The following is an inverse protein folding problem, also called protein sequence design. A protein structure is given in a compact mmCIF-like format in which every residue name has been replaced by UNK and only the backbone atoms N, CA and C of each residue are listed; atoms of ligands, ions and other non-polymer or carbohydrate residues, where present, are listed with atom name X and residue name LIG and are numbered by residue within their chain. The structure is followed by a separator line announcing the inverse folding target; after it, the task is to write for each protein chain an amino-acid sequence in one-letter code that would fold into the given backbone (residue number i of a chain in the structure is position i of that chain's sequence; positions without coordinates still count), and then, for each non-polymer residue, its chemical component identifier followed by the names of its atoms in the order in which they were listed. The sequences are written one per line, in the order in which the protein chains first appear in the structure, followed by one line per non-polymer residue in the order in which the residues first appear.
data_IF_335935883643
#
_entry.id   IF_335935883643
#
_cell.length_a   1.000
_cell.length_b   1.000
_cell.length_c   1.000
_cell.angle_alpha   90.00
_cell.angle_beta   90.00
_cell.angle_gamma   90.00
#
_symmetry.space_group_name_H-M   'P 1'
#
loop_
_entity.id
_entity.type
_entity.pdbx_description
1 polymer ?
#
# COMPACT_ATOMS: atom_id res chain seq x y z
N UNK A 1 -56.52 -33.35 35.05
CA UNK A 1 -56.71 -32.58 34.02
C UNK A 1 -55.28 -32.69 33.60
N UNK A 2 -55.78 -33.08 32.46
CA UNK A 2 -54.20 -33.37 31.55
C UNK A 2 -54.25 -32.17 30.44
N UNK A 3 -53.18 -31.60 30.55
CA UNK A 3 -53.15 -30.52 29.54
C UNK A 3 -52.78 -31.10 27.98
N UNK A 4 -53.14 -31.15 27.21
CA UNK A 4 -52.27 -31.67 25.71
C UNK A 4 -51.67 -31.28 25.34
N UNK A 5 -50.65 -31.79 25.11
CA UNK A 5 -49.28 -31.80 24.68
C UNK A 5 -49.23 -31.05 23.33
N UNK A 6 -50.80 -31.25 22.29
CA UNK A 6 -50.47 -30.33 21.45
C UNK A 6 -50.61 -29.12 21.19
N UNK A 7 -51.44 -28.15 22.40
CA UNK A 7 -51.22 -27.19 22.65
C UNK A 7 -50.20 -26.11 23.12
N UNK A 8 -49.49 -27.13 23.73
CA UNK A 8 -48.11 -26.35 23.50
C UNK A 8 -47.32 -25.96 22.82
N UNK A 9 -47.25 -27.22 21.73
CA UNK A 9 -46.60 -27.17 20.65
C UNK A 9 -46.99 -26.00 19.90
N UNK A 10 -48.67 -25.65 19.84
CA UNK A 10 -48.73 -24.64 18.96
C UNK A 10 -48.45 -23.19 19.36
N UNK A 11 -48.29 -23.12 20.65
CA UNK A 11 -47.97 -22.06 21.60
C UNK A 11 -46.79 -21.48 21.52
N UNK A 12 -45.70 -22.71 21.67
CA UNK A 12 -44.18 -22.44 21.66
C UNK A 12 -44.04 -22.09 20.21
N UNK A 13 -44.37 -22.78 18.80
CA UNK A 13 -44.35 -22.72 17.27
C UNK A 13 -45.01 -21.13 16.90
N UNK A 14 -46.06 -20.54 17.59
CA UNK A 14 -46.03 -19.25 16.99
C UNK A 14 -45.48 -17.97 17.86
N UNK A 15 -44.90 -18.77 19.57
CA UNK A 15 -43.77 -17.72 19.93
C UNK A 15 -42.31 -17.25 19.59
N UNK A 16 -42.43 -18.72 18.85
CA UNK A 16 -41.41 -18.86 17.62
C UNK A 16 -41.37 -17.89 16.81
N UNK A 17 -42.49 -18.03 15.93
CA UNK A 17 -42.52 -17.62 14.60
C UNK A 17 -42.66 -15.48 14.81
N UNK A 18 -42.89 -15.50 15.99
CA UNK A 18 -43.23 -13.85 16.33
C UNK A 18 -41.68 -13.47 16.88
N UNK A 19 -41.31 -14.69 17.22
CA UNK A 19 -39.87 -13.91 17.47
C UNK A 19 -38.86 -13.63 16.21
N UNK A 20 -38.99 -15.06 15.16
CA UNK A 20 -38.38 -14.95 14.00
C UNK A 20 -39.22 -13.75 13.22
N UNK A 21 -39.90 -13.01 13.18
CA UNK A 21 -40.77 -11.50 12.05
C UNK A 21 -40.11 -10.57 13.23
N UNK A 22 -40.24 -10.42 14.43
CA UNK A 22 -39.85 -9.66 15.26
C UNK A 22 -38.24 -9.07 15.20
N UNK A 23 -37.92 -10.20 15.26
CA UNK A 23 -35.90 -10.24 14.99
C UNK A 23 -35.85 -9.80 13.27
N UNK A 24 -36.79 -10.09 12.16
CA UNK A 24 -36.33 -9.81 11.01
C UNK A 24 -36.74 -8.45 11.22
N UNK A 25 -37.52 -7.72 11.56
CA UNK A 25 -38.16 -6.83 11.79
C UNK A 25 -36.89 -5.91 12.30
N UNK A 26 -36.42 -6.20 13.33
CA UNK A 26 -35.42 -5.15 14.00
C UNK A 26 -34.26 -5.58 13.66
N UNK A 27 -33.68 -6.37 12.46
CA UNK A 27 -33.08 -6.33 11.37
C UNK A 27 -32.96 -5.40 10.21
N UNK A 28 -34.25 -5.64 9.50
CA UNK A 28 -34.35 -4.86 8.52
C UNK A 28 -34.19 -3.33 9.07
N UNK A 29 -35.05 -2.98 10.20
CA UNK A 29 -34.61 -1.75 10.61
C UNK A 29 -33.20 -1.24 11.20
N UNK A 30 -32.53 -2.27 11.79
CA UNK A 30 -30.91 -1.97 11.97
C UNK A 30 -30.26 -1.64 10.21
N UNK A 31 -30.31 -2.49 9.43
CA UNK A 31 -30.21 -2.14 8.19
C UNK A 31 -30.21 -0.56 7.31
N UNK A 32 -31.34 -0.08 7.73
CA UNK A 32 -32.10 1.20 7.21
C UNK A 32 -31.43 2.05 8.42
N UNK A 33 -30.80 1.93 9.43
CA UNK A 33 -29.71 3.01 9.93
C UNK A 33 -28.15 2.56 9.61
N UNK A 34 -28.02 1.34 9.47
CA UNK A 34 -26.78 1.50 8.67
C UNK A 34 -26.54 2.04 7.16
N UNK A 35 -27.68 2.57 6.76
CA UNK A 35 -27.89 2.88 5.24
C UNK A 35 -27.63 4.44 5.44
N UNK A 36 -28.55 5.16 6.43
CA UNK A 36 -28.19 6.19 6.63
C UNK A 36 -26.75 6.89 7.03
N UNK A 37 -26.26 5.89 8.05
CA UNK A 37 -25.05 5.93 8.68
C UNK A 37 -23.44 5.74 7.52
N UNK A 38 -23.84 5.10 6.42
CA UNK A 38 -23.37 4.90 5.04
C UNK A 38 -23.03 6.30 4.62
N UNK A 39 -24.65 6.78 4.40
CA UNK A 39 -24.81 7.95 3.02
C UNK A 39 -24.10 8.78 3.94
N UNK A 40 -23.82 9.30 5.56
CA UNK A 40 -23.50 9.82 6.37
C UNK A 40 -21.91 9.68 5.79
N UNK A 41 -21.32 8.93 5.68
CA UNK A 41 -20.23 8.49 5.62
C UNK A 41 -19.07 8.99 4.29
N UNK A 42 -19.94 8.86 3.05
CA UNK A 42 -19.94 9.14 2.13
C UNK A 42 -19.82 10.72 1.77
N UNK A 43 -20.37 11.40 2.26
CA UNK A 43 -20.13 12.59 2.42
C UNK A 43 -20.83 13.32 1.42
N UNK A 44 -20.99 14.33 1.29
CA UNK A 44 -21.81 15.25 0.62
C UNK A 44 -21.25 15.33 -1.06
N UNK A 45 -19.73 15.03 -1.66
CA UNK A 45 -19.47 15.37 -2.54
C UNK A 45 -19.63 13.75 -3.01
N UNK A 46 -19.81 12.49 -2.52
CA UNK A 46 -19.81 11.46 -3.53
C UNK A 46 -21.08 11.49 -4.56
N UNK A 47 -20.78 11.36 -5.84
CA UNK A 47 -22.16 10.00 -6.01
C UNK A 47 -22.37 8.85 -5.97
N UNK A 48 -23.23 8.61 -6.18
CA UNK A 48 -23.85 6.98 -5.47
C UNK A 48 -25.40 6.90 -6.46
N UNK A 49 -25.02 5.73 -7.52
CA UNK A 49 -26.32 5.12 -8.30
C UNK A 49 -27.53 4.98 -7.12
N UNK A 50 -27.24 3.90 -6.87
CA UNK A 50 -28.25 3.54 -5.52
C UNK A 50 -27.85 2.78 -4.28
N UNK A 51 -28.25 3.12 -3.23
CA UNK A 51 -28.22 2.09 -2.06
C UNK A 51 -29.15 0.99 -2.10
N UNK A 52 -29.08 -0.07 -1.84
CA UNK A 52 -30.20 -0.50 -1.68
C UNK A 52 -29.98 -1.51 -0.23
N UNK A 53 -30.92 -1.97 0.26
CA UNK A 53 -31.16 -2.44 1.41
C UNK A 53 -31.07 -3.79 1.05
N UNK A 54 -30.42 -4.83 1.49
CA UNK A 54 -30.63 -6.34 0.66
C UNK A 54 -31.12 -7.44 1.95
N UNK A 55 -31.23 -8.98 2.00
CA UNK A 55 -31.96 -9.22 2.82
C UNK A 55 -30.52 -9.74 3.64
N UNK A 56 -29.17 -9.51 3.33
CA UNK A 56 -28.01 -10.06 4.27
C UNK A 56 -26.87 -8.38 4.48
N UNK A 57 -27.62 -7.15 4.24
CA UNK A 57 -26.95 -6.25 4.55
C UNK A 57 -27.10 -4.85 2.97
N UNK A 58 -26.49 -4.05 3.70
CA UNK A 58 -26.49 -2.46 2.14
C UNK A 58 -25.06 -3.04 1.28
N UNK A 59 -26.21 -2.85 0.24
CA UNK A 59 -25.28 -3.10 -0.81
C UNK A 59 -25.30 -1.45 -1.56
N UNK A 60 -23.94 -0.83 -1.83
CA UNK A 60 -24.04 0.49 -2.66
C UNK A 60 -23.22 -0.13 -4.25
N UNK A 61 -24.39 0.41 -4.88
CA UNK A 61 -24.18 0.60 -6.15
C UNK A 61 -23.36 1.77 -7.01
N UNK A 62 -22.16 1.82 -7.83
CA UNK A 62 -21.98 2.95 -8.59
C UNK A 62 -21.45 3.95 -7.89
N UNK A 63 -20.61 3.76 -6.95
CA UNK A 63 -20.08 4.83 -6.05
C UNK A 63 -19.04 5.57 -6.90
N UNK A 64 -18.97 6.77 -6.76
CA UNK A 64 -17.97 7.88 -7.12
C UNK A 64 -18.04 8.93 -6.41
N UNK A 65 -16.07 9.14 -6.08
CA UNK A 65 -15.58 10.39 -5.52
C UNK A 65 -14.84 11.20 -6.67
N UNK A 66 -15.75 12.36 -6.86
CA UNK A 66 -14.73 12.95 -7.47
C UNK A 66 -13.79 13.63 -7.33
N UNK A 67 -12.25 13.55 -8.08
CA UNK A 67 -11.28 14.76 -8.02
C UNK A 67 -11.47 15.62 -7.12
N UNK A 68 -10.71 16.80 -6.33
CA UNK A 68 -10.70 17.90 -5.59
C UNK A 68 -10.64 18.44 -6.97
N UNK A 69 -11.46 19.75 -7.28
CA UNK A 69 -11.25 20.74 -7.73
C UNK A 69 -10.23 21.72 -7.65
N UNK A 70 -9.22 21.67 -8.33
CA UNK A 70 -8.28 22.48 -8.02
C UNK A 70 -7.16 22.59 -8.95
N UNK A 71 -6.86 23.33 -9.57
CA UNK A 71 -5.52 24.22 -11.07
C UNK A 71 -4.21 24.35 -9.86
N UNK A 72 -3.20 23.65 -9.72
CA UNK A 72 -2.08 24.12 -9.94
C UNK A 72 -0.73 23.29 -9.57
N UNK A 73 0.27 23.62 -9.14
CA UNK A 73 0.86 22.71 -8.51
C UNK A 73 0.55 22.11 -6.63
N UNK A 74 0.19 20.65 -7.49
CA UNK A 74 -0.42 19.82 -6.43
C UNK A 74 -2.16 19.09 -6.30
N UNK A 75 -2.26 19.95 -7.73
CA UNK A 75 -3.62 19.65 -8.18
C UNK A 75 -3.24 17.85 -8.57
N UNK A 76 -5.04 17.15 -7.95
CA UNK A 76 -4.72 15.84 -8.31
C UNK A 76 -5.02 15.35 -9.86
N UNK A 77 -4.08 14.02 -10.01
CA UNK A 77 -3.59 13.76 -10.89
C UNK A 77 -4.55 12.86 -12.25
N UNK A 78 -5.87 12.30 -11.41
CA UNK A 78 -6.66 11.81 -11.72
C UNK A 78 -8.25 12.45 -12.04
N UNK A 79 -9.15 11.91 -12.25
CA UNK A 79 -10.48 12.59 -12.59
C UNK A 79 -11.05 11.82 -11.39
N UNK A 80 -11.38 11.02 -11.09
CA UNK A 80 -11.63 10.08 -9.72
C UNK A 80 -10.30 10.21 -8.23
N UNK A 81 -10.94 10.06 -7.53
CA UNK A 81 -10.32 9.77 -6.18
C UNK A 81 -11.02 8.12 -6.07
N UNK A 82 -11.92 7.88 -5.84
CA UNK A 82 -12.38 6.55 -5.78
C UNK A 82 -13.90 6.31 -6.68
N UNK A 83 -13.69 5.28 -7.07
CA UNK A 83 -15.31 4.78 -7.76
C UNK A 83 -15.06 3.38 -7.20
N UNK A 84 -16.32 2.93 -7.09
CA UNK A 84 -16.38 1.33 -6.92
C UNK A 84 -17.74 1.05 -8.03
N UNK A 85 -17.90 -0.39 -8.37
CA UNK A 85 -19.09 -0.77 -9.27
C UNK A 85 -20.01 -1.57 -7.95
N UNK A 86 -19.39 -2.37 -6.94
CA UNK A 86 -20.71 -2.35 -5.71
C UNK A 86 -19.39 -2.70 -4.33
N UNK A 87 -20.36 -2.02 -3.32
CA UNK A 87 -19.64 -2.30 -2.09
C UNK A 87 -21.28 -2.81 -1.42
N UNK A 88 -20.65 -4.52 -0.85
CA UNK A 88 -21.37 -4.89 0.13
C UNK A 88 -21.53 -4.84 1.37
N UNK A 89 -21.69 -4.25 2.43
CA UNK A 89 -21.97 -4.36 4.00
C UNK A 89 -22.43 -4.85 4.70
N UNK A 90 -21.93 -6.33 5.06
CA UNK A 90 -22.71 -7.38 6.08
C UNK A 90 -22.80 -6.95 7.82
N UNK A 91 -23.75 -6.34 8.16
CA UNK A 91 -24.01 -6.44 10.10
C UNK A 91 -23.68 -8.11 10.63
N UNK A 92 -23.30 -7.96 11.60
CA UNK A 92 -23.57 -8.77 12.15
C UNK A 92 -24.70 -9.03 13.16
N UNK A 93 -25.33 -10.09 12.63
CA UNK A 93 -26.54 -10.32 13.43
C UNK A 93 -26.68 -10.49 14.87
N UNK A 94 -25.77 -11.09 15.44
CA UNK A 94 -25.82 -11.43 16.63
C UNK A 94 -25.72 -10.04 17.76
N UNK A 95 -25.03 -9.00 17.11
CA UNK A 95 -24.12 -7.90 17.86
C UNK A 95 -25.49 -6.63 17.63
N UNK A 96 -26.31 -6.99 16.83
CA UNK A 96 -27.46 -5.77 16.16
C UNK A 96 -28.18 -5.34 17.58
N UNK A 97 -28.01 -6.02 18.48
CA UNK A 97 -28.85 -5.59 19.77
C UNK A 97 -27.93 -4.92 20.91
N UNK A 98 -26.71 -5.27 20.52
CA UNK A 98 -25.46 -4.41 21.31
C UNK A 98 -25.45 -3.07 20.78
N UNK A 99 -24.97 -1.78 21.65
CA UNK A 99 -24.44 -0.66 21.47
C UNK A 99 -23.05 -0.80 20.48
N UNK A 100 -22.67 -1.76 20.48
CA UNK A 100 -21.29 -1.87 19.33
C UNK A 100 -21.96 -2.24 17.99
N UNK A 101 -21.19 -1.20 16.95
CA UNK A 101 -21.14 -1.77 15.52
C UNK A 101 -20.47 -2.48 15.09
N UNK A 102 -20.83 -4.14 15.09
CA UNK A 102 -20.24 -4.77 14.33
C UNK A 102 -20.42 -5.40 13.25
N UNK A 103 -18.99 -5.18 11.81
CA UNK A 103 -19.64 -5.43 10.16
C UNK A 103 -18.83 -6.67 10.55
N UNK A 104 -19.65 -7.97 10.13
CA UNK A 104 -19.37 -9.02 9.74
C UNK A 104 -17.93 -9.15 8.70
N UNK A 105 -18.50 -8.38 7.64
CA UNK A 105 -17.82 -8.05 6.41
C UNK A 105 -17.91 -6.87 5.63
N UNK A 106 -17.27 -6.31 4.82
CA UNK A 106 -17.27 -5.45 3.89
C UNK A 106 -16.73 -6.26 2.68
N UNK A 107 -16.86 -5.92 1.60
CA UNK A 107 -16.40 -6.23 0.27
C UNK A 107 -16.66 -5.53 -0.49
N UNK A 108 -16.03 -4.99 -1.74
CA UNK A 108 -15.71 -4.30 -2.82
C UNK A 108 -15.65 -4.67 -4.17
N UNK A 109 -15.85 -4.75 -4.97
CA UNK A 109 -15.99 -5.07 -6.10
C UNK A 109 -15.25 -4.00 -7.20
N UNK A 110 -14.88 -3.98 -8.18
CA UNK A 110 -14.34 -3.41 -9.18
C UNK A 110 -13.77 -1.95 -8.54
N UNK A 111 -13.56 -1.78 -7.51
CA UNK A 111 -12.61 -0.63 -6.68
C UNK A 111 -11.59 0.26 -7.93
N UNK A 112 -11.73 1.31 -8.05
CA UNK A 112 -10.26 2.34 -8.44
C UNK A 112 -10.08 3.00 -7.41
N UNK A 113 -8.97 3.72 -6.82
CA UNK A 113 -8.28 4.27 -6.52
C UNK A 113 -7.26 5.05 -6.80
N UNK A 114 -7.25 6.08 -7.00
CA UNK A 114 -5.80 7.07 -7.06
C UNK A 114 -5.12 7.63 -5.68
N UNK A 115 -3.85 7.36 -5.82
CA UNK A 115 -3.20 8.01 -4.77
C UNK A 115 -2.30 8.75 -5.09
N UNK A 116 -1.58 10.18 -4.59
CA UNK A 116 -0.86 10.70 -5.08
C UNK A 116 0.18 11.23 -3.77
N UNK A 117 1.52 10.59 -4.02
CA UNK A 117 2.69 11.00 -3.02
C UNK A 117 2.91 12.32 -3.46
N UNK A 118 2.80 13.44 -2.26
CA UNK A 118 3.12 14.79 -2.65
C UNK A 118 4.98 15.05 -3.01
N UNK A 119 5.48 16.04 -3.38
CA UNK A 119 7.32 16.33 -3.67
C UNK A 119 7.66 15.91 -1.88
N UNK A 120 6.72 16.60 -0.97
CA UNK A 120 7.20 16.25 0.13
C UNK A 120 7.12 15.06 1.03
N UNK A 121 7.20 14.18 -0.12
CA UNK A 121 6.72 12.91 0.75
C UNK A 121 5.74 12.35 0.96
N UNK A 122 4.59 13.26 1.49
CA UNK A 122 3.18 13.21 1.69
C UNK A 122 2.25 11.92 0.96
N UNK A 123 1.66 11.38 1.33
CA UNK A 123 0.76 10.10 0.55
C UNK A 123 -0.29 11.18 1.16
N UNK A 124 -1.01 11.59 0.11
CA UNK A 124 -2.63 11.79 0.03
C UNK A 124 -3.50 10.79 -0.71
N UNK A 125 -4.39 10.49 0.48
CA UNK A 125 -5.47 9.61 0.12
C UNK A 125 -7.17 10.39 0.06
N UNK A 126 -7.69 9.99 -0.71
CA UNK A 126 -9.26 10.35 -0.78
C UNK A 126 -9.09 11.99 0.21
N UNK A 127 -8.49 12.67 -0.17
CA UNK A 127 -8.77 13.94 0.60
C UNK A 127 -9.76 14.43 1.10
N UNK A 128 -10.47 14.48 -0.04
CA UNK A 128 -12.05 14.66 0.31
C UNK A 128 -13.17 14.05 1.10
N UNK A 129 -12.85 12.83 1.78
CA UNK A 129 -13.18 11.83 3.00
C UNK A 129 -12.17 12.50 4.44
N UNK A 130 -10.86 12.95 4.18
CA UNK A 130 -10.17 12.28 5.24
C UNK A 130 -9.26 14.22 5.73
N UNK A 131 -9.60 15.13 4.81
CA UNK A 131 -9.30 16.41 5.37
C UNK A 131 -10.79 16.97 5.39
N UNK A 132 -10.91 16.79 6.18
CA UNK A 132 -12.16 17.71 7.10
C UNK A 132 -11.92 19.31 6.93
N UNK A 133 -12.59 19.87 6.55
CA UNK A 133 -12.69 21.12 7.05
C UNK A 133 -12.39 22.16 8.21
N UNK A 134 -11.80 22.79 8.76
CA UNK A 134 -11.59 22.99 10.44
C UNK A 134 -13.10 23.45 11.09
N UNK A 135 -13.95 23.54 10.78
CA UNK A 135 -15.07 24.34 11.09
C UNK A 135 -16.21 23.37 11.98
N UNK A 136 -15.91 22.13 12.07
CA UNK A 136 -16.58 21.30 13.07
C UNK A 136 -16.19 20.50 13.97
N UNK A 137 -14.95 21.42 15.16
CA UNK A 137 -14.40 21.17 16.53
C UNK A 137 -15.39 20.43 17.47
N UNK A 138 -16.57 19.54 16.80
CA UNK A 138 -17.33 18.96 18.08
C UNK A 138 -16.96 17.60 18.10
N UNK A 139 -16.16 17.23 18.81
CA UNK A 139 -15.47 15.62 19.21
C UNK A 139 -16.60 14.95 19.70
N UNK A 140 -17.93 15.05 18.58
CA UNK A 140 -18.68 13.66 19.01
C UNK A 140 -17.45 12.26 18.77
N UNK A 141 -17.55 11.73 20.19
CA UNK A 141 -16.73 10.06 20.01
C UNK A 141 -17.74 9.59 19.03
N UNK A 142 -16.47 8.97 18.16
CA UNK A 142 -16.72 8.13 16.64
C UNK A 142 -16.89 7.07 17.04
N UNK A 143 -18.15 6.39 16.90
CA UNK A 143 -18.45 5.20 17.26
C UNK A 143 -17.42 4.16 17.29
N UNK A 144 -17.40 3.25 18.25
CA UNK A 144 -16.59 1.88 18.19
C UNK A 144 -16.93 0.85 16.97
N UNK A 145 -16.29 0.39 16.41
CA UNK A 145 -16.54 -0.37 14.92
C UNK A 145 -15.45 -1.36 14.96
N UNK A 146 -16.37 -2.48 14.88
CA UNK A 146 -15.37 -3.97 14.73
C UNK A 146 -15.60 -4.37 13.30
N UNK A 147 -14.69 -4.54 12.35
CA UNK A 147 -15.33 -5.63 11.66
C UNK A 147 -14.28 -6.40 11.09
N UNK A 148 -15.02 -7.39 10.74
CA UNK A 148 -14.75 -8.62 10.53
C UNK A 148 -13.61 -9.09 9.46
N UNK A 149 -13.97 -8.70 8.23
CA UNK A 149 -13.47 -8.88 6.63
C UNK A 149 -13.45 -7.56 5.94
N UNK A 150 -12.48 -7.10 5.41
CA UNK A 150 -12.07 -6.17 4.03
C UNK A 150 -11.85 -6.69 3.07
N UNK A 151 -12.65 -7.16 2.02
CA UNK A 151 -12.47 -7.35 0.79
C UNK A 151 -12.44 -6.62 -0.34
N UNK A 152 -11.05 -6.39 -1.07
CA UNK A 152 -11.09 -6.09 -2.12
C UNK A 152 -11.17 -7.00 -3.45
N UNK A 153 -11.99 -7.17 -4.59
CA UNK A 153 -11.72 -8.54 -5.57
C UNK A 153 -11.97 -7.11 -7.16
N UNK A 154 -11.36 -7.96 -7.77
CA UNK A 154 -10.99 -7.06 -9.68
C UNK A 154 -10.54 -5.73 -8.87
N UNK A 155 -9.80 -5.40 -8.07
CA UNK A 155 -9.35 -3.69 -8.34
C UNK A 155 -8.37 -3.08 -8.80
N UNK A 156 -8.27 -1.95 -8.69
CA UNK A 156 -7.16 -0.84 -10.00
C UNK A 156 -6.79 0.29 -8.41
N UNK A 157 -5.84 0.22 -8.72
CA UNK A 157 -4.86 1.62 -8.26
C UNK A 157 -3.90 2.23 -8.77
N UNK A 158 -4.38 3.34 -8.80
CA UNK A 158 -3.26 4.61 -9.79
C UNK A 158 -2.38 5.22 -8.57
N UNK A 159 -1.08 4.81 -8.44
CA UNK A 159 -0.28 5.38 -7.85
C UNK A 159 0.74 6.75 -8.35
N UNK A 160 0.60 7.82 -7.81
CA UNK A 160 0.90 9.24 -8.64
C UNK A 160 2.42 9.56 -7.38
N UNK A 161 3.42 9.13 -8.40
CA UNK A 161 4.38 9.99 -7.49
C UNK A 161 5.35 11.15 -8.18
N UNK A 162 5.33 12.22 -7.05
CA UNK A 162 5.52 13.63 -7.35
C UNK A 162 7.12 13.91 -6.83
N UNK A 163 7.56 12.65 -6.30
CA UNK A 163 8.67 12.66 -5.47
C UNK A 163 10.16 12.37 -6.40
N UNK A 164 9.59 11.93 -7.56
CA UNK A 164 11.17 11.30 -8.09
C UNK A 164 11.25 12.03 -9.59
N UNK A 165 9.80 12.88 -10.26
CA UNK A 165 9.68 13.41 -12.04
C UNK A 165 8.90 14.80 -11.86
N UNK A 166 8.75 14.88 -12.63
CA UNK A 166 7.49 15.80 -12.88
C UNK A 166 7.45 15.57 -14.09
N UNK A 167 5.94 14.93 -15.41
CA UNK A 167 5.20 15.73 -14.21
C UNK A 167 5.11 13.94 -13.30
N UNK A 168 4.09 13.88 -12.31
CA UNK A 168 3.99 12.29 -11.48
C UNK A 168 4.53 11.24 -12.37
N UNK A 169 5.09 10.38 -11.34
CA UNK A 169 5.36 9.33 -11.90
C UNK A 169 4.40 8.12 -11.46
N UNK A 170 3.65 8.29 -12.59
CA UNK A 170 2.01 6.91 -12.84
C UNK A 170 2.50 5.39 -12.51
N UNK A 171 2.35 4.64 -11.38
CA UNK A 171 2.08 3.26 -11.56
C UNK A 171 0.68 2.91 -11.53
N UNK A 172 0.66 1.98 -12.05
CA UNK A 172 -0.77 1.24 -12.18
C UNK A 172 -1.20 0.07 -11.88
N UNK A 173 -1.69 -0.30 -10.98
CA UNK A 173 -1.76 -1.57 -10.59
C UNK A 173 -3.15 -2.19 -10.93
N UNK A 174 -3.34 -3.47 -11.28
CA UNK A 174 -4.68 -3.85 -11.86
C UNK A 174 -4.69 -5.66 -10.86
N UNK A 175 -6.76 -5.77 -11.35
CA UNK A 175 -6.78 -7.16 -10.64
C UNK A 175 -6.23 -7.50 -9.52
N UNK A 176 -6.50 -6.47 -8.54
CA UNK A 176 -6.15 -6.44 -6.60
C UNK A 176 -7.02 -7.19 -6.59
N UNK A 177 -6.66 -8.28 -5.42
CA UNK A 177 -7.41 -8.99 -4.68
C UNK A 177 -6.89 -8.57 -3.07
N UNK A 178 -7.60 -8.27 -2.41
CA UNK A 178 -6.91 -8.07 -1.36
C UNK A 178 -8.14 -8.31 0.04
N UNK A 179 -7.09 -8.34 1.07
CA UNK A 179 -8.14 -8.79 2.36
C UNK A 179 -7.31 -8.24 3.54
N UNK A 180 -8.19 -7.40 4.34
CA UNK A 180 -7.99 -7.15 5.66
C UNK A 180 -8.76 -7.99 6.54
N UNK A 181 -8.30 -8.47 7.74
CA UNK A 181 -9.26 -8.92 8.73
C UNK A 181 -8.75 -8.59 10.04
N UNK A 182 -10.06 -8.58 10.93
CA UNK A 182 -9.65 -8.09 12.61
C UNK A 182 -9.72 -6.59 12.32
N UNK A 183 -10.55 -5.34 12.27
CA UNK A 183 -9.96 -3.96 12.09
C UNK A 183 -11.15 -3.67 13.18
N UNK A 184 -10.70 -2.99 14.09
CA UNK A 184 -11.22 -2.22 15.05
C UNK A 184 -11.04 -0.51 15.17
N UNK A 185 -12.07 0.13 14.78
CA UNK A 185 -12.21 1.35 14.56
C UNK A 185 -12.60 2.33 15.52
N UNK A 186 -12.35 3.40 15.98
CA UNK A 186 -10.98 4.03 15.95
C UNK A 186 -9.79 3.93 16.34
N UNK A 187 -9.76 2.74 17.50
CA UNK A 187 -8.21 2.97 18.18
C UNK A 187 -7.49 2.16 17.45
N UNK A 188 -7.91 1.04 15.75
CA UNK A 188 -6.82 0.17 15.63
C UNK A 188 -6.12 -0.74 16.01
N UNK A 189 -6.26 -1.48 17.14
CA UNK A 189 -5.92 -1.94 18.08
C UNK A 189 -6.15 -3.59 17.65
N UNK A 190 -4.98 -4.11 18.10
CA UNK A 190 -4.70 -6.12 17.69
C UNK A 190 -4.47 -6.36 16.31
N UNK A 191 -3.82 -7.40 16.42
CA UNK A 191 -3.32 -8.18 14.89
C UNK A 191 -4.97 -7.86 13.85
N UNK A 192 -4.78 -7.47 12.74
CA UNK A 192 -5.21 -7.31 11.38
C UNK A 192 -4.15 -8.48 10.36
N UNK A 193 -5.29 -9.51 10.03
CA UNK A 193 -4.16 -10.04 9.18
C UNK A 193 -4.13 -9.30 7.80
N UNK A 194 -3.17 -8.63 6.91
CA UNK A 194 -3.48 -8.28 5.26
C UNK A 194 -2.89 -9.42 4.61
N UNK A 195 -3.66 -9.52 3.22
CA UNK A 195 -3.63 -10.46 1.61
C UNK A 195 -3.61 -9.10 0.70
N UNK A 196 -2.74 -9.09 -0.64
CA UNK A 196 -2.64 -8.49 -1.33
C UNK A 196 -2.10 -9.22 -2.21
N UNK A 197 -2.74 -9.47 -3.52
CA UNK A 197 -2.25 -9.65 -4.71
C UNK A 197 -2.49 -9.01 -5.97
N UNK A 198 -1.85 -8.70 -6.54
CA UNK A 198 -2.23 -7.86 -8.27
C UNK A 198 -1.22 -7.73 -9.10
N UNK A 199 -1.59 -7.31 -9.86
CA UNK A 199 -0.78 -6.92 -11.65
C UNK A 199 -0.57 -5.75 -11.28
N UNK A 200 0.84 -5.70 -11.77
CA UNK A 200 1.53 -3.92 -11.65
C UNK A 200 1.68 -3.66 -13.07
N UNK A 201 1.49 -2.63 -14.08
CA UNK A 201 1.26 -2.64 -15.21
C UNK A 201 2.78 -1.91 -15.56
N UNK A 202 3.57 -2.73 -16.52
CA UNK A 202 4.84 -2.29 -17.17
C UNK A 202 4.53 -2.14 -18.32
N UNK A 203 5.80 -1.47 -19.45
CA UNK A 203 5.92 -0.60 -20.38
C UNK A 203 5.55 -1.89 -21.38
N UNK A 204 6.71 -2.83 -21.41
CA UNK A 204 7.28 -4.54 -22.31
C UNK A 204 6.08 -5.30 -21.59
N UNK A 205 6.10 -5.83 -20.31
CA UNK A 205 5.71 -6.58 -19.68
C UNK A 205 4.86 -6.43 -17.89
N UNK A 206 3.69 -6.83 -17.49
CA UNK A 206 3.59 -7.13 -16.39
C UNK A 206 4.17 -7.55 -15.24
N UNK A 207 4.10 -6.98 -14.44
CA UNK A 207 4.53 -7.28 -12.97
C UNK A 207 3.53 -8.51 -12.11
N UNK A 208 3.82 -9.31 -10.82
CA UNK A 208 2.92 -9.88 -10.04
C UNK A 208 3.73 -9.40 -9.04
N UNK A 209 2.51 -8.70 -7.84
CA UNK A 209 2.82 -8.46 -6.43
C UNK A 209 1.79 -9.12 -5.55
N UNK A 210 2.86 -9.49 -4.31
CA UNK A 210 2.42 -9.89 -3.28
C UNK A 210 2.94 -9.84 -1.98
N UNK A 211 1.65 -9.65 -1.18
CA UNK A 211 2.01 -9.15 0.32
C UNK A 211 1.32 -9.76 1.29
N UNK A 212 1.66 -10.13 2.02
CA UNK A 212 1.07 -11.32 3.02
C UNK A 212 1.76 -10.88 4.27
N UNK A 213 0.99 -10.71 5.57
CA UNK A 213 1.41 -11.21 7.18
C UNK A 213 0.18 -10.24 7.89
N UNK A 214 0.68 -9.43 8.92
CA UNK A 214 0.02 -8.95 10.17
C UNK A 214 0.89 -8.06 10.43
N UNK A 215 -0.13 -7.01 11.18
CA UNK A 215 0.40 -5.63 11.17
C UNK A 215 -0.94 -5.66 12.61
N UNK A 216 -0.49 -4.18 13.88
CA UNK A 216 -0.85 -3.85 14.88
C UNK A 216 -1.08 -2.33 14.30
N UNK A 217 -2.41 -1.47 13.87
CA UNK A 217 -1.91 -0.46 12.88
C UNK A 217 -1.74 0.89 13.90
N UNK A 218 -2.35 0.24 15.44
CA UNK A 218 -1.99 1.34 16.49
C UNK A 218 -0.49 1.38 16.90
N UNK A 219 0.11 0.51 16.79
CA UNK A 219 1.50 0.37 17.59
C UNK A 219 2.73 0.38 15.92
N UNK A 220 2.07 0.31 14.88
CA UNK A 220 2.87 0.23 14.02
C UNK A 220 3.61 -1.07 13.63
N UNK A 221 3.22 -2.10 14.59
CA UNK A 221 3.99 -3.36 14.45
C UNK A 221 3.63 -4.20 13.71
N UNK A 222 4.35 -4.92 12.98
CA UNK A 222 3.86 -5.64 11.74
C UNK A 222 5.23 -6.86 11.38
N UNK A 223 4.19 -7.61 10.85
CA UNK A 223 5.36 -8.74 9.86
C UNK A 223 5.03 -8.94 8.89
N UNK A 224 5.52 -8.35 7.53
CA UNK A 224 5.30 -8.61 6.41
C UNK A 224 6.01 -9.48 5.44
N UNK A 225 5.16 -10.47 4.28
CA UNK A 225 6.65 -10.44 3.38
C UNK A 225 5.38 -10.30 1.77
N UNK A 226 6.84 -9.11 1.16
CA UNK A 226 6.43 -8.46 -0.07
C UNK A 226 7.21 -9.39 -1.22
N UNK A 227 6.54 -9.75 -2.33
CA UNK A 227 6.81 -10.68 -3.09
C UNK A 227 6.86 -9.63 -4.62
N UNK A 228 7.61 -9.15 -5.41
CA UNK A 228 7.94 -8.86 -6.62
C UNK A 228 8.44 -10.05 -7.75
N UNK A 229 7.98 -10.28 -8.61
CA UNK A 229 8.09 -11.16 -9.87
C UNK A 229 7.85 -10.32 -11.27
N UNK A 230 8.89 -10.50 -12.45
CA UNK A 230 8.78 -9.97 -13.28
C UNK A 230 8.63 -8.32 -13.39
N UNK A 231 8.73 -7.74 -12.71
CA UNK A 231 8.10 -6.12 -12.62
C UNK A 231 9.40 -5.52 -13.82
N UNK A 232 8.44 -4.94 -14.74
CA UNK A 232 9.64 -3.98 -15.78
C UNK A 232 9.98 -2.90 -14.91
N UNK A 233 11.27 -3.18 -15.07
CA UNK A 233 12.27 -1.75 -15.13
C UNK A 233 12.25 -0.51 -15.08
N UNK A 234 11.68 -0.34 -16.60
CA UNK A 234 11.35 0.58 -17.34
C UNK A 234 9.70 1.45 -16.62
N UNK A 235 9.19 0.39 -16.04
CA UNK A 235 7.92 1.10 -15.61
C UNK A 235 8.60 1.86 -14.00
N UNK A 236 9.80 1.31 -13.36
CA UNK A 236 10.63 1.93 -11.84
C UNK A 236 11.72 2.84 -12.26
N UNK A 237 11.40 2.71 -13.63
CA UNK A 237 13.35 3.56 -14.05
C UNK A 237 13.38 5.22 -13.37
N UNK A 238 12.56 6.09 -13.19
CA UNK A 238 12.40 7.06 -12.21
C UNK A 238 12.77 7.07 -10.85
N UNK A 239 12.96 5.38 -10.29
CA UNK A 239 13.77 5.14 -8.97
C UNK A 239 15.06 4.94 -9.19
N UNK A 240 15.27 4.47 -10.40
CA UNK A 240 16.29 4.11 -10.63
C UNK A 240 17.55 5.09 -11.14
N UNK A 241 16.62 6.19 -11.95
CA UNK A 241 17.77 6.77 -12.83
C UNK A 241 18.59 8.34 -11.43
N UNK A 242 18.09 8.17 -10.33
CA UNK A 242 18.81 9.16 -9.05
C UNK A 242 20.14 8.06 -8.70
N UNK A 243 20.25 7.16 -8.83
CA UNK A 243 21.78 6.46 -8.79
C UNK A 243 22.11 5.84 -10.03
N UNK A 244 21.26 6.15 -11.34
CA UNK A 244 21.73 5.56 -12.88
C UNK A 244 21.29 6.87 -13.78
N UNK A 245 22.26 7.67 -14.07
CA UNK A 245 22.08 8.82 -14.96
C UNK A 245 22.12 8.54 -16.25
N UNK A 246 22.17 6.95 -16.53
CA UNK A 246 22.32 5.95 -18.26
C UNK A 246 21.12 5.31 -18.21
N UNK A 247 20.03 5.44 -17.05
CA UNK A 247 18.49 4.89 -17.93
C UNK A 247 18.98 3.56 -17.93
N UNK A 248 17.49 2.68 -17.50
CA UNK A 248 17.59 1.36 -18.26
C UNK A 248 16.98 1.07 -19.65
N UNK A 249 17.32 0.72 -20.65
CA UNK A 249 16.67 0.09 -22.07
C UNK A 249 15.54 -1.23 -21.62
N UNK A 250 16.46 -2.21 -21.00
CA UNK A 250 15.94 -3.07 -20.78
C UNK A 250 15.82 -3.89 -19.17
N UNK A 251 14.84 -4.82 -18.76
CA UNK A 251 15.46 -5.95 -17.44
C UNK A 251 13.83 -6.08 -17.11
N UNK A 252 14.19 -7.32 -15.83
CA UNK A 252 12.75 -7.58 -15.00
C UNK A 252 13.60 -7.06 -13.20
N UNK A 253 12.20 -7.29 -12.93
CA UNK A 253 12.83 -6.89 -11.17
C UNK A 253 11.99 -8.21 -10.45
N UNK A 254 12.41 -8.76 -9.52
CA UNK A 254 12.41 -9.49 -8.72
C UNK A 254 12.38 -9.31 -7.43
N UNK A 255 11.85 -9.48 -6.75
CA UNK A 255 12.14 -9.21 -5.02
C UNK A 255 11.42 -9.65 -4.04
N UNK A 256 12.00 -10.45 -3.11
CA UNK A 256 11.51 -11.19 -1.70
C UNK A 256 11.95 -10.30 -0.84
N UNK A 257 11.05 -9.97 0.19
CA UNK A 257 11.23 -8.92 1.17
C UNK A 257 10.85 -9.60 2.59
N UNK A 258 11.30 -9.86 3.68
CA UNK A 258 10.45 -10.05 4.89
C UNK A 258 10.92 -8.45 6.02
N UNK A 259 9.70 -8.28 5.92
CA UNK A 259 9.51 -6.73 7.03
C UNK A 259 9.06 -7.39 8.36
N UNK A 260 9.47 -6.86 9.53
CA UNK A 260 9.01 -6.99 10.84
C UNK A 260 9.69 -5.62 11.53
N UNK A 261 8.56 -5.16 12.07
CA UNK A 261 8.36 -4.24 12.40
C UNK A 261 7.83 -4.04 14.32
N UNK A 262 9.01 -4.01 15.30
CA UNK A 262 8.87 -4.05 16.27
C UNK A 262 8.87 -2.65 17.15
N UNK A 263 7.92 -2.10 18.01
CA UNK A 263 8.41 -0.71 18.91
C UNK A 263 9.14 0.13 17.98
N UNK A 264 8.61 0.50 16.54
CA UNK A 264 9.42 1.63 16.06
C UNK A 264 10.60 1.34 15.03
N UNK A 265 11.53 -0.32 15.35
CA UNK A 265 12.66 -0.63 14.65
C UNK A 265 11.58 -1.65 13.47
N UNK A 266 12.79 -1.23 12.41
CA UNK A 266 12.30 -1.82 11.06
C UNK A 266 13.68 -2.91 11.15
N UNK A 267 13.28 -4.20 11.18
CA UNK A 267 14.49 -4.69 10.22
C UNK A 267 13.75 -5.80 8.89
N UNK A 268 14.30 -5.48 7.74
CA UNK A 268 13.98 -6.12 6.82
C UNK A 268 14.87 -6.53 5.53
N UNK A 269 15.50 -7.77 5.63
CA UNK A 269 16.14 -8.72 5.13
C UNK A 269 15.39 -9.06 3.51
N UNK A 270 15.61 -8.95 2.20
CA UNK A 270 15.73 -9.03 1.20
C UNK A 270 17.01 -9.48 0.03
N UNK A 271 15.80 -10.39 -0.90
CA UNK A 271 17.03 -10.50 -1.90
C UNK A 271 15.89 -10.12 -3.62
N UNK A 272 17.17 -8.90 -4.15
CA UNK A 272 16.83 -8.28 -5.63
C UNK A 272 17.38 -9.19 -6.37
N UNK A 273 16.75 -9.24 -7.21
CA UNK A 273 17.60 -9.90 -8.71
C UNK A 273 16.44 -9.09 -9.62
N UNK A 274 17.66 -9.01 -11.10
CA UNK A 274 17.40 -7.85 -12.09
C UNK A 274 17.85 -9.23 -12.98
N UNK A 275 16.70 -8.84 -14.15
CA UNK A 275 16.88 -10.27 -15.12
C UNK A 275 17.37 -9.48 -15.89
N UNK A 276 17.72 -9.97 -17.23
CA UNK A 276 18.70 -9.52 -18.64
C UNK A 276 18.04 -7.43 -18.56
N UNK A 277 19.03 -6.99 -17.83
CA UNK A 277 19.20 -5.87 -17.39
C UNK A 277 20.09 -5.02 -18.65
N UNK A 278 19.42 -4.16 -19.63
CA UNK A 278 20.27 -3.22 -20.37
C UNK A 278 20.19 -2.46 -20.30
N UNK A 279 21.12 -1.22 -20.05
CA UNK A 279 21.32 0.24 -19.81
C UNK A 279 20.93 0.80 -21.12
N UNK A 280 20.83 2.16 -20.75
CA UNK A 280 20.71 3.02 -22.21
C UNK A 280 22.15 3.39 -22.62
N UNK A 281 22.56 3.40 -23.70
CA UNK A 281 24.21 4.02 -24.17
C UNK A 281 23.97 5.26 -24.16
N UNK A 282 22.83 6.21 -24.46
CA UNK A 282 22.88 7.98 -24.00
C UNK A 282 23.52 8.25 -23.31
N UNK A 283 23.60 8.12 -21.90
CA UNK A 283 24.37 8.45 -20.96
C UNK A 283 25.70 8.12 -20.70
N UNK A 284 26.64 7.65 -21.43
CA UNK A 284 28.03 7.02 -22.12
C UNK A 284 28.87 7.42 -20.48
N UNK A 285 28.87 7.12 -19.29
CA UNK A 285 29.11 7.24 -18.40
C UNK A 285 29.92 5.87 -17.91
N UNK A 286 30.89 6.39 -17.20
CA UNK A 286 32.10 5.21 -16.28
C UNK A 286 31.58 5.40 -15.14
N UNK A 287 31.97 3.73 -14.85
CA UNK A 287 31.97 3.71 -13.10
C UNK A 287 32.99 3.29 -12.77
N UNK A 288 33.95 4.03 -11.98
CA UNK A 288 35.57 3.78 -11.32
C UNK A 288 36.02 3.51 -13.31
N UNK A 289 36.08 4.49 -14.00
CA UNK A 289 36.93 4.37 -15.17
C UNK A 289 36.34 3.27 -16.34
N UNK A 290 35.44 2.36 -16.04
CA UNK A 290 35.07 1.39 -16.83
C UNK A 290 33.68 1.74 -17.35
N UNK A 291 33.63 1.69 -18.77
CA UNK A 291 32.23 1.55 -19.18
C UNK A 291 30.92 0.72 -18.65
N UNK A 292 29.80 1.57 -17.56
CA UNK A 292 29.17 1.03 -17.22
C UNK A 292 28.17 0.06 -17.38
N UNK A 293 28.23 -0.60 -18.92
CA UNK A 293 27.62 -1.53 -19.27
C UNK A 293 28.44 -2.98 -19.37
N UNK A 294 30.39 -2.79 -19.15
CA UNK A 294 30.93 -3.69 -18.84
C UNK A 294 31.02 -4.07 -16.99
N UNK A 295 30.32 -2.92 -16.67
CA UNK A 295 29.98 -3.61 -14.95
C UNK A 295 29.06 -4.48 -14.84
N UNK A 296 28.08 -4.04 -15.18
CA UNK A 296 26.72 -4.44 -14.95
C UNK A 296 27.24 -6.01 -15.92
N UNK A 297 27.92 -6.17 -16.96
CA UNK A 297 28.00 -7.50 -17.77
C UNK A 297 28.74 -8.35 -16.14
N UNK A 298 29.89 -7.28 -15.92
CA UNK A 298 30.50 -8.20 -15.19
C UNK A 298 29.43 -9.01 -13.86
N UNK A 299 28.68 -8.28 -13.15
CA UNK A 299 27.99 -8.55 -12.14
C UNK A 299 26.64 -9.58 -12.79
N UNK A 300 26.55 -10.11 -13.77
CA UNK A 300 25.80 -10.29 -14.21
C UNK A 300 26.36 -12.40 -13.96
N UNK A 301 25.69 -13.30 -13.50
CA UNK A 301 25.47 -14.49 -13.53
C UNK A 301 25.59 -15.56 -14.93
N UNK A 302 26.09 -16.60 -15.13
CA UNK A 302 25.91 -16.84 -16.12
C UNK A 302 24.42 -17.27 -16.86
N UNK A 303 23.57 -16.92 -16.16
CA UNK A 303 22.29 -16.95 -16.50
C UNK A 303 21.62 -15.60 -16.89
N UNK A 304 22.54 -14.49 -16.89
CA UNK A 304 21.99 -13.03 -16.59
C UNK A 304 21.56 -12.64 -16.22
N UNK A 305 21.81 -12.80 -14.82
CA UNK A 305 20.91 -12.20 -13.31
C UNK A 305 21.85 -11.57 -12.64
N UNK A 306 21.48 -10.75 -12.04
CA UNK A 306 22.28 -10.01 -10.87
C UNK A 306 21.14 -9.45 -9.93
N UNK A 307 21.80 -10.92 -8.65
CA UNK A 307 21.26 -10.91 -7.49
C UNK A 307 21.83 -10.25 -6.13
N UNK A 308 21.17 -9.70 -5.85
CA UNK A 308 21.60 -8.72 -4.85
C UNK A 308 20.72 -8.70 -3.42
N UNK A 309 21.39 -9.05 -2.49
CA UNK A 309 20.90 -9.48 -1.09
C UNK A 309 21.07 -8.22 -0.48
N UNK A 310 20.30 -8.03 0.65
CA UNK A 310 20.25 -6.76 1.50
C UNK A 310 19.59 -6.86 2.79
N UNK A 311 19.77 -6.04 3.78
CA UNK A 311 18.98 -6.11 4.62
C UNK A 311 18.42 -4.30 5.02
N UNK A 312 17.36 -4.14 5.03
CA UNK A 312 17.11 -2.64 5.51
C UNK A 312 16.99 -2.95 7.18
N UNK A 313 17.23 -1.56 8.05
CA UNK A 313 17.24 -1.45 9.57
C UNK A 313 17.36 -0.04 9.51
N UNK A 314 16.26 0.42 10.48
CA UNK A 314 16.42 1.57 10.68
C UNK A 314 15.00 1.71 11.96
N UNK A 315 15.21 2.79 12.48
CA UNK A 315 13.74 3.51 12.89
C UNK A 315 12.96 4.20 12.26
N UNK A 316 11.21 4.08 12.24
CA UNK A 316 10.42 3.99 10.97
C UNK A 316 10.23 5.57 11.79
N UNK A 317 10.16 6.13 13.15
CA UNK A 317 9.90 6.89 13.40
C UNK A 317 10.85 8.15 13.18
N UNK A 318 12.36 7.97 12.78
CA UNK A 318 12.97 9.15 12.62
C UNK A 318 12.83 9.60 11.22
N UNK A 319 12.65 11.25 11.75
CA UNK A 319 12.24 12.04 10.55
C UNK A 319 13.12 11.83 9.23
N UNK A 320 14.78 11.33 9.53
CA UNK A 320 15.55 11.25 8.80
C UNK A 320 15.77 10.28 8.35
N UNK A 321 14.96 9.27 8.55
CA UNK A 321 14.88 7.97 8.26
C UNK A 321 14.19 7.80 6.55
N UNK A 322 15.12 8.00 5.40
CA UNK A 322 14.20 7.49 4.09
C UNK A 322 14.49 6.13 3.41
N UNK A 323 13.95 5.60 3.19
CA UNK A 323 13.72 4.68 2.61
C UNK A 323 14.41 4.31 1.36
N UNK A 324 14.37 5.54 0.55
CA UNK A 324 15.52 5.53 -0.75
C UNK A 324 17.20 5.24 -0.39
N UNK A 325 17.51 6.42 0.52
CA UNK A 325 18.68 6.68 0.88
C UNK A 325 19.34 5.26 1.33
N UNK A 326 18.54 4.88 2.41
CA UNK A 326 18.87 3.62 3.25
C UNK A 326 18.94 2.26 2.10
N UNK A 327 18.15 2.13 1.17
CA UNK A 327 18.10 1.01 0.02
C UNK A 327 19.31 1.33 -1.19
N UNK A 328 19.67 2.64 -1.16
CA UNK A 328 20.80 3.00 -2.01
C UNK A 328 22.14 2.93 -1.42
N UNK A 329 22.07 3.12 -0.27
CA UNK A 329 23.60 2.82 0.41
C UNK A 329 23.47 1.79 0.91
N UNK A 330 22.52 0.79 0.99
CA UNK A 330 22.71 -0.69 1.76
C UNK A 330 23.24 -1.61 0.42
N UNK A 331 22.47 -1.49 -0.74
CA UNK A 331 22.47 -2.02 -2.43
C UNK A 331 23.99 -1.73 -2.63
N UNK A 332 24.69 -0.42 -2.73
CA UNK A 332 25.44 0.18 -2.94
C UNK A 332 26.70 -0.46 -2.24
N UNK A 333 26.33 -0.86 -0.87
CA UNK A 333 27.54 -1.90 0.16
C UNK A 333 27.99 -3.00 -0.45
N UNK A 334 26.60 -3.85 -0.27
CA UNK A 334 26.60 -4.62 -0.71
C UNK A 334 27.03 -5.13 -2.26
N UNK A 335 27.35 -4.48 -2.99
CA UNK A 335 27.78 -4.23 -4.53
C UNK A 335 29.13 -4.01 -4.68
N UNK A 336 29.63 -3.44 -3.51
CA UNK A 336 30.89 -2.74 -3.12
C UNK A 336 31.36 -4.40 -2.53
N UNK A 337 31.09 -5.05 -1.50
CA UNK A 337 31.68 -5.56 -0.96
C UNK A 337 31.49 -7.31 -1.72
N UNK A 338 30.83 -7.59 -2.79
CA UNK A 338 30.83 -8.53 -3.69
C UNK A 338 31.98 -8.59 -4.73
N UNK A 339 32.08 -7.01 -4.72
CA UNK A 339 33.66 -6.92 -5.91
C UNK A 339 34.82 -6.65 -5.13
N UNK A 340 34.64 -7.36 -3.79
CA UNK A 340 35.91 -7.28 -3.36
C UNK A 340 36.62 -5.83 -2.20
N UNK A 341 35.99 -4.97 -2.22
CA UNK A 341 36.35 -3.95 -1.62
C UNK A 341 35.49 -3.63 -0.45
N UNK A 342 36.44 -3.83 0.51
CA UNK A 342 35.78 -3.62 2.40
C UNK A 342 36.42 -1.58 2.29
N UNK A 343 35.86 -1.73 2.86
CA UNK A 343 35.56 -0.20 3.88
C UNK A 343 36.67 -0.15 4.72
N UNK A 344 37.48 -0.90 4.90
CA UNK A 344 38.86 -0.86 5.46
C UNK A 344 39.71 -0.79 4.85
N UNK A 345 39.34 -1.27 3.40
CA UNK A 345 40.54 -0.71 2.59
C UNK A 345 40.77 0.59 1.81
N UNK A 346 39.64 1.16 1.96
CA UNK A 346 39.53 2.47 1.60
C UNK A 346 40.05 3.45 3.12
N UNK A 347 39.92 2.77 3.79
CA UNK A 347 40.39 3.54 5.32
C UNK A 347 41.61 3.32 5.46
N UNK A 348 42.22 2.15 4.96
CA UNK A 348 43.81 2.18 4.59
C UNK A 348 44.61 2.80 3.34
N UNK A 349 43.70 2.68 2.46
CA UNK A 349 44.13 3.99 0.89
C UNK A 349 44.12 5.31 1.71
N UNK A 350 43.60 5.96 2.15
CA UNK A 350 43.60 7.15 2.96
C UNK A 350 45.01 7.64 3.62
N UNK A 351 45.76 6.61 4.35
CA UNK A 351 46.65 6.98 5.08
C UNK A 351 48.06 7.12 4.38
N UNK A 352 48.37 6.45 3.18
CA UNK A 352 49.71 6.45 2.41
C UNK A 352 49.68 7.04 1.24
N UNK A 353 48.49 7.85 1.07
CA UNK A 353 48.75 9.31 -0.09
C UNK A 353 48.07 10.58 -0.04
N UNK A 354 49.04 11.37 0.00
CA UNK A 354 48.96 12.42 0.69
C UNK A 354 47.34 13.28 0.21
N UNK A 355 47.57 14.77 0.68
CA UNK A 355 46.12 15.44 1.34
C UNK A 355 46.03 16.34 -0.45
N UNK A 356 46.34 15.85 -1.16
CA UNK A 356 45.62 16.08 -2.71
C UNK A 356 44.38 16.04 -3.15
N UNK A 357 44.48 14.81 -2.88
CA UNK A 357 42.98 13.94 -3.26
C UNK A 357 41.74 13.85 -2.52
N UNK A 358 42.19 13.99 -1.15
CA UNK A 358 40.91 13.92 -0.47
C UNK A 358 39.75 15.25 -0.94
N UNK A 359 40.49 16.32 -1.25
CA UNK A 359 39.89 17.56 -1.53
C UNK A 359 38.86 17.38 -2.76
N UNK A 360 39.65 16.37 -4.28
CA UNK A 360 39.09 16.65 -5.27
C UNK A 360 37.88 15.38 -5.45
N UNK A 361 38.27 14.18 -4.35
CA UNK A 361 36.48 13.51 -3.93
C UNK A 361 35.39 14.17 -3.29
N UNK A 362 35.82 15.44 -2.42
CA UNK A 362 34.72 15.26 -1.73
C UNK A 362 34.17 16.53 -2.74
N UNK A 363 34.58 17.33 -3.69
CA UNK A 363 34.14 18.09 -4.67
C UNK A 363 33.22 17.03 -5.43
N UNK A 364 33.28 15.84 -6.07
CA UNK A 364 33.01 15.13 -7.36
C UNK A 364 32.20 14.91 -6.49
N UNK A 365 31.72 13.78 -4.92
CA UNK A 365 30.96 13.42 -4.42
C UNK A 365 29.66 14.50 -4.00
N UNK A 366 29.74 15.73 -3.92
CA UNK A 366 29.14 16.80 -3.75
C UNK A 366 28.30 16.92 -4.75
N UNK A 367 28.82 16.60 -6.07
CA UNK A 367 28.29 17.47 -7.63
C UNK A 367 27.47 16.21 -7.93
N UNK A 368 27.66 15.21 -7.09
CA UNK A 368 26.94 13.51 -7.56
C UNK A 368 25.76 13.44 -6.96
N UNK A 369 25.60 13.65 -5.70
CA UNK A 369 24.59 13.67 -5.04
C UNK A 369 23.80 15.57 -4.76
N UNK A 370 23.56 16.88 -5.87
CA UNK A 370 23.79 17.62 -5.59
C UNK A 370 22.75 18.67 -5.71
N UNK A 371 22.73 19.72 -4.36
CA UNK A 371 21.71 20.10 -3.64
C UNK A 371 19.74 20.53 -4.89
#
# INVERSE_FOLDING_TARGET
MTKSPRRWLTILGGTLAVLLVAGLAAFQFAIHLLKDKVEQALGPRSEVREIRVGLAGVEVLGIRIPAPQGSGKGAWPADDQLRAERILIVPALRDLLSANIVLHSIRVEGAYLSLLRAREGRLRVLPSLLEKPEADKHPSAAPAISIGKIELVDSSVEFFDATVRQPPLKLRLEHIDASVANLRLPELTGRSDIVVEGILKGVHQDGKVSIRGQAELASKDSEMSTRLRGVDLLALQPYLIKAAETGVRKGTLDLDLKSTIRRGQLHAPGTLTLSGLELSTAGGGTFMGMPRNAVVSMMKDKNGQIAVKFTLEGDINDPRFSLNENLTTRIGSSIAGSLGISLEGLAKGVGSAGSGIAKGIGESLGKLFGK
#
